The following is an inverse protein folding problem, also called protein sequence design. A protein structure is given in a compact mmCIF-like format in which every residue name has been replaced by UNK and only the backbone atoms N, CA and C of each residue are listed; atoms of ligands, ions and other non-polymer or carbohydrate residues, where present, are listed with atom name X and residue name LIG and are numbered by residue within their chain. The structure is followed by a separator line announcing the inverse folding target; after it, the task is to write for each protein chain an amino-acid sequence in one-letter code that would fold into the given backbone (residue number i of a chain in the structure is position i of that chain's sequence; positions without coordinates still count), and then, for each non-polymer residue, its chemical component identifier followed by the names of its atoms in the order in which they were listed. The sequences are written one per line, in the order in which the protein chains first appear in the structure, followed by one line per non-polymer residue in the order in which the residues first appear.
data_IF_467167811482
#
_entry.id   IF_467167811482
#
_cell.length_a   1.000
_cell.length_b   1.000
_cell.length_c   1.000
_cell.angle_alpha   90.00
_cell.angle_beta   90.00
_cell.angle_gamma   90.00
#
_symmetry.space_group_name_H-M   'P 1'
#
loop_
_entity.id
_entity.type
_entity.pdbx_description
1 polymer ?
#
# COMPACT_ATOMS: atom_id res chain seq x y z
N UNK A 1 1.33 -20.37 14.03
CA UNK A 1 2.30 -18.70 14.29
C UNK A 1 1.53 -17.62 13.39
N UNK A 2 1.14 -16.84 13.52
CA UNK A 2 1.01 -15.65 12.15
C UNK A 2 2.06 -15.33 12.07
N UNK A 3 2.36 -14.96 10.37
CA UNK A 3 3.64 -13.62 10.27
C UNK A 3 3.29 -12.55 11.10
N UNK A 4 2.67 -12.02 12.06
CA UNK A 4 2.93 -11.12 12.67
C UNK A 4 3.35 -11.30 13.96
N UNK A 5 3.86 -12.84 14.46
CA UNK A 5 4.39 -13.09 15.56
C UNK A 5 5.49 -12.81 15.51
N UNK A 6 6.51 -13.34 13.59
CA UNK A 6 7.74 -13.19 13.09
C UNK A 6 8.63 -11.76 13.44
N UNK A 7 7.44 -10.95 12.90
CA UNK A 7 7.74 -9.59 12.67
C UNK A 7 7.61 -8.66 14.55
N UNK A 8 6.51 -8.91 14.81
CA UNK A 8 6.50 -8.36 16.55
C UNK A 8 7.63 -8.71 17.33
N UNK A 9 8.01 -10.00 17.19
CA UNK A 9 9.23 -10.38 18.03
C UNK A 9 10.47 -9.60 17.97
N UNK A 10 10.89 -9.25 16.58
CA UNK A 10 12.17 -8.79 16.68
C UNK A 10 11.98 -7.11 16.90
N UNK A 11 12.44 -7.08 17.97
CA UNK A 11 13.08 -5.81 18.53
C UNK A 11 14.56 -5.54 18.07
N UNK A 12 14.91 -5.74 16.19
CA UNK A 12 15.87 -6.43 15.29
C UNK A 12 15.83 -4.57 14.50
N UNK A 13 17.10 -3.68 14.92
CA UNK A 13 17.21 -2.22 14.59
C UNK A 13 17.23 -2.02 12.68
N UNK A 14 17.21 -1.22 12.52
CA UNK A 14 17.51 -0.53 11.28
C UNK A 14 18.09 -1.11 10.27
N UNK A 15 18.42 -2.45 9.99
CA UNK A 15 18.84 -3.24 8.90
C UNK A 15 17.69 -4.41 8.45
N UNK A 16 16.48 -4.41 9.17
CA UNK A 16 15.71 -5.39 8.51
C UNK A 16 14.77 -4.76 7.20
N UNK A 17 15.15 -3.45 7.01
CA UNK A 17 14.71 -3.51 5.86
C UNK A 17 14.87 -3.98 4.72
N UNK A 18 16.65 -4.13 4.59
CA UNK A 18 17.20 -5.11 3.89
C UNK A 18 16.92 -6.26 3.12
N UNK A 19 15.70 -6.34 4.70
CA UNK A 19 15.69 -8.36 4.28
C UNK A 19 14.30 -8.76 3.86
N UNK A 20 13.20 -7.18 3.96
CA UNK A 20 12.08 -7.72 3.51
C UNK A 20 11.93 -7.15 1.69
N UNK A 21 11.94 -8.52 0.88
CA UNK A 21 12.41 -8.58 -0.31
C UNK A 21 10.81 -9.04 -1.05
N UNK A 22 9.89 -7.67 -1.45
CA UNK A 22 8.89 -7.86 -2.12
C UNK A 22 8.83 -8.96 -3.65
N UNK A 23 8.41 -9.91 -3.80
CA UNK A 23 8.76 -10.53 -4.74
C UNK A 23 8.80 -10.54 -6.40
N UNK A 24 9.80 -10.08 -7.01
CA UNK A 24 9.72 -9.72 -8.69
C UNK A 24 9.46 -10.84 -9.67
N UNK A 25 9.51 -12.53 -9.16
CA UNK A 25 9.39 -13.22 -10.24
C UNK A 25 8.14 -13.39 -10.30
N UNK A 26 7.45 -13.29 -11.16
CA UNK A 26 6.15 -13.68 -11.85
C UNK A 26 5.14 -12.85 -11.45
N UNK A 27 5.71 -11.36 -11.25
CA UNK A 27 5.04 -10.13 -10.53
C UNK A 27 4.68 -9.27 -11.68
N UNK A 28 3.15 -8.87 -11.45
CA UNK A 28 3.21 -7.34 -12.02
C UNK A 28 3.62 -6.34 -11.18
N UNK A 29 4.35 -5.06 -12.07
CA UNK A 29 4.84 -3.81 -11.12
C UNK A 29 4.36 -2.83 -11.55
N UNK A 30 3.50 -1.86 -11.30
CA UNK A 30 3.36 -0.23 -11.28
C UNK A 30 4.21 0.09 -10.55
N UNK A 31 5.34 0.69 -10.98
CA UNK A 31 6.22 1.80 -10.53
C UNK A 31 6.28 3.44 -11.06
N UNK A 32 5.79 4.19 -10.22
CA UNK A 32 5.60 6.12 -10.30
C UNK A 32 6.47 6.89 -9.38
N UNK A 33 6.79 7.57 -10.45
CA UNK A 33 7.83 8.62 -9.27
C UNK A 33 7.21 10.11 -9.58
N UNK A 34 7.30 11.24 -8.51
CA UNK A 34 6.91 12.58 -8.67
C UNK A 34 7.65 13.10 -7.83
N UNK A 35 8.40 14.51 -7.96
CA UNK A 35 8.83 15.05 -7.15
C UNK A 35 7.87 16.08 -6.56
N UNK A 36 8.47 16.92 -4.97
CA UNK A 36 7.22 16.78 -4.04
C UNK A 36 7.78 18.17 -3.67
N UNK A 37 6.83 18.94 -2.71
CA UNK A 37 7.03 20.48 -2.84
C UNK A 37 8.24 20.35 -1.30
N UNK A 38 7.61 19.65 -0.46
CA UNK A 38 9.04 19.32 0.78
C UNK A 38 8.35 17.88 1.26
N UNK A 39 9.98 17.16 1.67
CA UNK A 39 10.43 16.40 1.82
C UNK A 39 9.45 15.55 3.29
N UNK A 40 9.39 16.51 4.13
CA UNK A 40 8.71 16.50 5.57
C UNK A 40 6.76 16.44 5.22
N UNK A 41 6.61 17.42 4.72
CA UNK A 41 5.18 17.58 4.21
C UNK A 41 4.89 16.57 3.45
N UNK A 42 5.79 15.75 2.40
CA UNK A 42 5.38 14.37 1.74
C UNK A 42 4.98 13.24 2.66
N UNK A 43 6.28 13.50 3.41
CA UNK A 43 6.32 12.60 4.83
C UNK A 43 4.93 12.16 5.42
N UNK A 44 4.94 13.76 6.05
CA UNK A 44 3.66 14.06 6.81
C UNK A 44 2.24 13.22 5.95
N UNK A 45 1.90 13.53 4.83
CA UNK A 45 0.91 13.31 4.54
C UNK A 45 1.11 11.18 4.01
N UNK A 46 2.38 11.12 3.77
CA UNK A 46 1.98 9.32 3.44
C UNK A 46 1.47 8.91 5.08
N UNK A 47 2.53 9.69 6.06
CA UNK A 47 2.06 8.80 7.36
C UNK A 47 0.45 9.12 8.25
N UNK A 48 -0.58 10.02 6.98
CA UNK A 48 -2.00 10.04 7.33
C UNK A 48 -2.97 9.22 6.48
N UNK A 49 -1.79 8.62 5.93
CA UNK A 49 -3.26 7.59 4.98
C UNK A 49 -3.92 6.50 5.72
N UNK A 50 -5.06 6.23 5.18
CA UNK A 50 -6.00 5.25 5.71
C UNK A 50 -6.80 6.14 7.12
N UNK A 51 -7.45 5.44 7.93
CA UNK A 51 -8.43 6.07 8.87
C UNK A 51 -9.57 6.84 8.13
N UNK A 52 -9.64 8.04 8.86
CA UNK A 52 -10.92 9.24 8.54
C UNK A 52 -10.24 9.95 7.35
N UNK A 53 -9.15 9.91 6.94
CA UNK A 53 -8.10 10.92 5.97
C UNK A 53 -8.34 10.01 4.86
N UNK A 54 -8.31 8.84 4.98
CA UNK A 54 -8.42 7.53 3.86
C UNK A 54 -7.42 7.91 2.98
N UNK A 55 -7.40 7.34 1.53
CA UNK A 55 -6.03 6.91 0.47
C UNK A 55 -6.20 8.32 -0.66
N UNK A 56 -6.74 9.83 -0.43
CA UNK A 56 -6.52 10.99 -0.93
C UNK A 56 -7.32 11.03 -1.98
N UNK A 57 -7.69 9.18 -3.01
CA UNK A 57 -8.56 9.60 -4.01
C UNK A 57 -9.13 8.46 -3.94
N UNK A 58 -9.83 8.62 -2.75
CA UNK A 58 -11.06 7.35 -1.73
C UNK A 58 -11.86 7.11 -2.36
N UNK A 59 -12.62 7.66 -2.36
CA UNK A 59 -14.48 7.90 -2.74
C UNK A 59 -15.32 6.63 -3.74
N UNK A 60 -14.34 6.46 -4.77
CA UNK A 60 -14.34 5.72 -6.61
C UNK A 60 -13.43 4.30 -5.96
N UNK A 61 -12.59 4.20 -4.71
CA UNK A 61 -12.10 3.07 -4.23
C UNK A 61 -12.96 2.08 -3.53
N UNK A 62 -13.76 2.76 -2.70
CA UNK A 62 -14.68 2.54 -1.99
C UNK A 62 -16.11 1.84 -3.06
N UNK A 63 -16.18 2.32 -4.15
CA UNK A 63 -16.86 2.26 -4.84
C UNK A 63 -16.63 0.94 -5.67
N UNK A 64 -15.72 0.76 -5.96
CA UNK A 64 -15.11 -0.15 -6.68
C UNK A 64 -14.92 -1.63 -5.95
N UNK A 65 -14.09 -1.51 -4.97
CA UNK A 65 -14.27 -2.46 -3.26
C UNK A 65 -15.88 -2.93 -3.41
N UNK A 66 -16.58 -2.44 -3.47
CA UNK A 66 -18.48 -3.03 -3.20
C UNK A 66 -18.53 -3.76 -4.16
N UNK A 67 -18.19 -3.33 -5.57
CA UNK A 67 -18.66 -4.24 -6.63
C UNK A 67 -17.84 -5.32 -6.29
N UNK A 68 -16.47 -5.85 -6.31
CA UNK A 68 -15.57 -6.34 -6.22
C UNK A 68 -16.07 -7.54 -4.89
N UNK A 69 -16.60 -7.09 -3.63
CA UNK A 69 -17.05 -7.26 -3.02
C UNK A 69 -18.42 -8.32 -2.83
N UNK A 70 -19.17 -7.50 -3.86
CA UNK A 70 -20.33 -8.01 -4.32
C UNK A 70 -19.51 -9.50 -5.01
N UNK A 71 -18.95 -9.43 -5.79
CA UNK A 71 -18.91 -10.95 -7.01
C UNK A 71 -17.45 -11.62 -6.10
N UNK A 72 -16.93 -11.24 -5.14
CA UNK A 72 -16.09 -12.18 -4.52
C UNK A 72 -17.09 -13.27 -3.41
N UNK A 73 -17.62 -12.73 -2.55
CA UNK A 73 -18.79 -12.92 -1.74
C UNK A 73 -18.34 -13.19 -0.31
N UNK A 74 -17.33 -11.74 -0.02
CA UNK A 74 -16.46 -11.77 1.07
C UNK A 74 -16.77 -10.24 1.73
N UNK A 75 -17.12 -10.11 2.89
CA UNK A 75 -17.23 -9.11 3.60
C UNK A 75 -15.78 -8.65 3.92
N UNK A 76 -15.22 -7.47 3.54
CA UNK A 76 -14.04 -7.32 4.02
C UNK A 76 -14.31 -6.12 4.77
N UNK A 77 -14.29 -6.45 6.19
CA UNK A 77 -14.16 -5.30 6.85
C UNK A 77 -12.94 -3.77 6.39
N UNK A 78 -13.45 -3.10 6.26
CA UNK A 78 -12.76 -1.58 6.72
C UNK A 78 -12.06 -1.74 8.15
N UNK A 79 -10.54 -2.08 8.61
CA UNK A 79 -10.32 -1.67 10.02
C UNK A 79 -10.07 -1.02 10.51
N UNK A 80 -10.14 0.54 9.89
CA UNK A 80 -9.43 1.78 9.90
C UNK A 80 -7.78 1.65 10.53
N UNK A 81 -7.54 2.52 11.23
CA UNK A 81 -6.42 2.26 11.40
C UNK A 81 -6.14 1.75 13.17
N UNK A 82 -5.23 1.13 12.85
CA UNK A 82 -4.91 0.83 14.73
C UNK A 82 -4.22 1.74 15.87
N UNK A 83 -3.84 2.68 15.11
CA UNK A 83 -3.40 3.82 15.78
C UNK A 83 -4.11 4.77 14.95
N UNK A 84 -4.40 5.84 15.27
CA UNK A 84 -4.61 7.26 14.81
C UNK A 84 -3.92 8.34 14.31
N UNK A 85 -2.91 8.57 15.37
CA UNK A 85 -1.47 9.48 15.29
C UNK A 85 0.24 8.94 14.78
N UNK A 86 -0.13 7.23 14.78
CA UNK A 86 1.53 6.54 14.11
C UNK A 86 1.34 5.47 13.29
N UNK A 87 2.33 4.94 12.93
CA UNK A 87 2.11 3.64 11.90
C UNK A 87 3.54 3.19 12.36
N UNK A 88 3.10 1.74 12.99
CA UNK A 88 3.99 1.06 13.41
C UNK A 88 3.78 -0.54 12.32
N UNK A 89 5.25 -1.40 12.47
CA UNK A 89 5.08 -2.85 11.75
C UNK A 89 4.25 -3.71 12.90
N UNK A 90 3.11 -4.28 11.82
CA UNK A 90 1.87 -5.28 12.53
C UNK A 90 0.96 -4.59 11.98
N UNK A 91 0.44 -2.71 12.18
CA UNK A 91 -0.80 -2.01 12.42
C UNK A 91 -1.65 -2.49 10.99
N UNK A 92 -3.17 -2.56 11.15
CA UNK A 92 -4.03 -2.31 10.16
C UNK A 92 -4.16 -0.74 9.66
N UNK A 93 -4.23 -0.76 8.43
CA UNK A 93 -4.52 0.47 7.90
C UNK A 93 -5.29 0.22 6.95
N UNK A 94 -6.56 0.15 7.01
CA UNK A 94 -8.01 -0.12 6.23
C UNK A 94 -7.77 -1.45 6.28
N UNK A 95 -7.41 -2.33 4.96
CA UNK A 95 -7.15 -3.47 4.66
C UNK A 95 -6.10 -3.89 4.34
N UNK A 96 -4.67 -3.03 4.38
CA UNK A 96 -3.33 -3.53 4.63
C UNK A 96 -2.53 -2.94 5.79
N UNK A 97 -1.77 -4.20 5.35
CA UNK A 97 -1.04 -4.68 7.10
C UNK A 97 0.64 -3.97 6.80
N UNK A 98 0.95 -3.00 7.78
CA UNK A 98 2.12 -2.55 7.86
C UNK A 98 3.40 -3.57 7.81
N UNK A 99 4.05 -3.92 7.41
CA UNK A 99 5.40 -4.76 6.62
C UNK A 99 6.16 -3.86 7.74
N UNK A 100 6.85 -2.89 7.21
CA UNK A 100 7.80 -1.88 7.00
C UNK A 100 6.92 0.07 7.05
N UNK A 101 7.60 0.27 8.55
CA UNK A 101 7.51 1.92 8.70
C UNK A 101 8.63 2.52 8.68
N UNK A 102 9.11 3.58 8.76
CA UNK A 102 10.14 4.47 9.42
C UNK A 102 10.01 5.87 8.49
N UNK A 103 9.57 6.61 8.89
CA UNK A 103 8.95 7.91 8.71
C UNK A 103 10.34 9.07 8.32
N UNK A 104 11.14 8.70 9.00
CA UNK A 104 12.79 9.35 9.15
C UNK A 104 13.31 9.19 7.81
N UNK A 105 13.33 7.75 7.14
CA UNK A 105 14.02 7.44 5.79
C UNK A 105 12.69 7.53 4.92
N UNK A 106 11.67 7.94 5.19
CA UNK A 106 10.68 7.95 4.29
C UNK A 106 10.21 6.35 3.29
N UNK A 107 9.80 5.46 3.74
CA UNK A 107 9.34 4.13 3.51
C UNK A 107 8.74 3.38 4.55
N UNK A 108 7.50 3.05 3.46
CA UNK A 108 6.17 2.74 3.90
C UNK A 108 6.05 1.12 3.26
N UNK A 109 5.90 0.27 3.29
CA UNK A 109 5.80 -0.70 2.76
C UNK A 109 4.66 -1.78 3.36
N UNK A 110 3.49 -1.83 2.50
CA UNK A 110 2.18 -2.67 2.71
C UNK A 110 1.58 -3.82 2.29
N UNK A 111 1.44 -4.55 2.37
CA UNK A 111 0.49 -5.75 2.15
C UNK A 111 -0.82 -5.67 2.31
N UNK A 112 -1.51 -6.63 1.44
CA UNK A 112 -2.78 -6.14 1.42
C UNK A 112 -3.53 -7.67 1.70
N UNK A 113 -4.32 -7.69 2.93
CA UNK A 113 -4.81 -8.45 3.59
C UNK A 113 -7.00 -8.74 3.06
N UNK A 114 -6.66 -8.22 1.52
CA UNK A 114 -7.95 -8.12 0.97
C UNK A 114 -8.14 -9.61 0.13
N UNK A 115 -9.18 -10.14 0.03
CA UNK A 115 -9.11 -11.02 -0.41
C UNK A 115 -8.97 -11.30 -2.23
N UNK A 116 -8.35 -11.29 -2.68
CA UNK A 116 -7.53 -11.37 -3.96
C UNK A 116 -7.21 -12.46 -5.01
N UNK A 117 -7.65 -12.48 -5.86
CA UNK A 117 -6.53 -13.90 -7.07
C UNK A 117 -5.29 -13.68 -6.98
N UNK A 118 -4.51 -13.34 -5.60
CA UNK A 118 -3.27 -13.43 -5.57
C UNK A 118 -2.87 -11.95 -4.36
N UNK A 119 -1.41 -12.15 -4.60
CA UNK A 119 -1.01 -11.26 -3.24
C UNK A 119 -0.74 -9.84 -4.11
N UNK A 120 -0.84 -8.68 -3.30
CA UNK A 120 -0.16 -7.51 -3.32
C UNK A 120 0.17 -6.76 -2.23
N UNK A 121 1.10 -5.79 -2.98
CA UNK A 121 1.90 -5.29 -1.92
C UNK A 121 1.96 -3.20 -2.51
N UNK A 122 2.45 -2.59 -1.77
CA UNK A 122 2.11 -1.65 -1.68
C UNK A 122 3.42 -0.71 -1.18
N UNK A 123 4.40 -0.31 -2.22
CA UNK A 123 5.44 0.42 -1.16
C UNK A 123 5.54 2.16 -1.69
N UNK A 124 5.72 3.12 -0.24
CA UNK A 124 6.21 4.46 -0.53
C UNK A 124 7.45 4.44 -0.07
N UNK A 125 7.79 5.24 -1.32
CA UNK A 125 9.84 5.55 -0.74
C UNK A 125 10.11 6.59 -1.68
N UNK A 126 10.48 7.59 -0.55
CA UNK A 126 11.20 8.73 -0.90
C UNK A 126 12.69 8.77 -1.04
N UNK A 127 12.99 9.10 -2.20
CA UNK A 127 14.15 8.91 -2.87
C UNK A 127 14.55 9.72 -3.65
N UNK A 128 16.18 10.81 -3.32
CA UNK A 128 16.61 12.01 -4.52
C UNK A 128 15.36 12.79 -4.88
N UNK A 129 14.87 13.71 -3.84
CA UNK A 129 13.90 14.65 -4.00
C UNK A 129 12.81 14.08 -4.57
N UNK A 130 12.36 12.76 -4.91
CA UNK A 130 11.04 12.58 -5.22
C UNK A 130 10.39 11.04 -4.66
N UNK A 131 8.92 11.23 -4.24
CA UNK A 131 8.16 10.04 -3.72
C UNK A 131 8.17 8.84 -5.00
N UNK A 132 8.37 7.84 -4.51
CA UNK A 132 8.23 6.85 -5.66
C UNK A 132 6.90 5.83 -4.89
N UNK A 133 6.34 5.28 -5.93
CA UNK A 133 5.17 4.92 -5.94
C UNK A 133 5.06 3.53 -5.80
N UNK A 134 5.20 2.44 -5.39
CA UNK A 134 4.98 0.81 -6.28
C UNK A 134 4.01 0.08 -5.72
N UNK A 135 3.15 -0.43 -6.71
CA UNK A 135 2.43 -1.75 -6.56
C UNK A 135 2.78 -2.99 -7.17
N UNK A 136 2.81 -3.78 -6.40
CA UNK A 136 3.17 -5.51 -6.95
C UNK A 136 1.70 -5.99 -6.25
N UNK A 137 1.96 -6.61 -7.76
CA UNK A 137 0.84 -7.57 -7.54
C UNK A 137 1.42 -9.82 -8.46
N UNK A 138 1.37 -10.30 -7.36
CA UNK A 138 1.32 -11.85 -7.74
C UNK A 138 0.47 -12.44 -7.92
N UNK A 139 -0.34 -12.51 -8.77
CA UNK A 139 -1.22 -13.18 -9.59
C UNK A 139 -1.14 -14.69 -8.91
N UNK A 140 -2.48 -15.18 -8.50
CA UNK A 140 -2.51 -17.07 -8.19
C UNK A 140 -3.17 -16.91 -9.29
N UNK A 141 -2.50 -17.88 -10.07
CA UNK A 141 -3.00 -18.85 -11.70
C UNK A 141 -3.55 -17.46 -12.64
N UNK A 142 -4.26 -18.23 -13.82
CA UNK A 142 -4.84 -17.59 -14.92
C UNK A 142 -6.46 -16.49 -13.94
N UNK A 143 -6.69 -16.94 -13.27
CA UNK A 143 -7.57 -15.45 -12.43
C UNK A 143 -7.19 -14.89 -11.73
N UNK A 144 -6.14 -14.59 -11.11
CA UNK A 144 -4.97 -13.59 -10.89
C UNK A 144 -4.58 -12.48 -12.10
N UNK A 145 -4.25 -13.38 -13.28
CA UNK A 145 -4.02 -12.48 -14.09
C UNK A 145 -4.98 -11.51 -15.03
N UNK A 146 -6.14 -12.22 -15.46
CA UNK A 146 -7.43 -11.90 -15.81
C UNK A 146 -7.85 -10.71 -14.51
N UNK A 147 -8.14 -10.60 -13.41
CA UNK A 147 -7.94 -9.67 -12.74
C UNK A 147 -7.24 -8.79 -12.84
N UNK A 148 -6.11 -8.84 -13.05
CA UNK A 148 -4.50 -7.73 -12.82
C UNK A 148 -5.38 -7.00 -14.11
N UNK A 149 -5.58 -7.53 -15.28
CA UNK A 149 -5.67 -6.64 -16.83
C UNK A 149 -7.47 -5.65 -16.72
N UNK A 150 -8.15 -6.37 -15.67
CA UNK A 150 -9.77 -5.89 -15.53
C UNK A 150 -9.20 -4.96 -14.94
N UNK A 151 -8.65 -4.62 -13.75
CA UNK A 151 -7.92 -3.30 -12.83
C UNK A 151 -7.35 -2.73 -13.06
N UNK A 152 -6.31 -2.88 -14.42
CA UNK A 152 -5.28 -2.21 -14.42
C UNK A 152 -5.61 -0.37 -15.03
N UNK A 153 -6.94 -0.10 -15.86
CA UNK A 153 -6.84 1.12 -16.57
C UNK A 153 -7.30 1.83 -15.16
N UNK A 154 -8.33 1.38 -14.33
CA UNK A 154 -8.58 1.61 -12.82
C UNK A 154 -7.15 2.22 -11.70
N UNK A 155 -6.68 1.15 -11.94
CA UNK A 155 -5.42 1.53 -11.12
C UNK A 155 -4.58 2.46 -11.61
N UNK A 156 -4.53 2.63 -12.72
CA UNK A 156 -3.55 4.19 -13.46
C UNK A 156 -3.67 5.10 -12.92
N UNK A 157 -5.37 4.98 -12.79
CA UNK A 157 -6.14 6.81 -12.49
C UNK A 157 -5.96 6.75 -10.87
N UNK A 158 -6.26 5.65 -10.13
CA UNK A 158 -5.83 5.90 -8.74
C UNK A 158 -4.60 6.36 -8.39
N UNK A 159 -3.63 5.69 -8.92
CA UNK A 159 -2.26 5.82 -8.51
C UNK A 159 -1.89 7.18 -8.48
N UNK A 160 -2.05 7.34 -10.16
CA UNK A 160 -1.31 9.30 -10.37
C UNK A 160 -2.22 9.94 -9.59
N UNK A 161 -3.76 9.86 -9.21
CA UNK A 161 -4.57 10.92 -8.46
C UNK A 161 -3.73 10.75 -6.80
N UNK A 162 -3.59 9.60 -6.28
CA UNK A 162 -2.57 9.39 -5.08
C UNK A 162 -1.29 10.04 -4.91
N UNK A 163 -0.22 9.76 -6.11
CA UNK A 163 0.72 10.24 -6.27
C UNK A 163 0.98 11.46 -6.40
N UNK A 164 -0.11 12.61 -7.19
CA UNK A 164 -0.36 13.84 -6.95
C UNK A 164 -0.69 14.46 -6.23
N UNK A 165 -1.45 13.71 -4.84
CA UNK A 165 -1.69 14.63 -3.82
C UNK A 165 -0.86 14.54 -2.74
N UNK A 166 -0.10 13.18 -2.58
CA UNK A 166 1.18 12.57 -1.56
C UNK A 166 2.21 13.67 -1.46
N UNK A 167 2.51 14.37 -3.47
CA UNK A 167 3.88 15.01 -3.79
C UNK A 167 3.15 16.78 -4.15
N UNK A 168 1.95 16.41 -3.65
CA UNK A 168 1.06 18.27 -3.95
C UNK A 168 1.48 19.17 -5.27
N UNK A 169 1.96 17.62 -6.59
CA UNK A 169 1.92 18.35 -7.83
C UNK A 169 0.64 18.16 -8.50
N UNK A 170 0.08 19.55 -8.54
CA UNK A 170 -1.45 19.74 -9.58
C UNK A 170 -1.47 19.19 -10.72
#
# INVERSE_FOLDING_TARGET
SSWKDAYASSGIDSHISDFIQIPTYGCFRDQRNSTFDSSEKCKDRIWEIGGETGWYYGDWLWKLRGFFDKIAGGVGLRRGRTNPDKIDVGDALDFWRVLYANKNEGRLLLFSEMKLPGEAWLEFKIQNNSLIQTATFRPLGLMGRIYWYLVLPFHGAIFNGMLKKLTNNN
#
